data_IF_144775957489
#
_entry.id   IF_144775957489
#
_cell.length_a   1.000
_cell.length_b   1.000
_cell.length_c   1.000
_cell.angle_alpha   90.00
_cell.angle_beta   90.00
_cell.angle_gamma   90.00
#
_symmetry.space_group_name_H-M   'P 1'
#
loop_
_entity.id
_entity.type
_entity.pdbx_description
1 polymer ?
#
# COMPACT_ATOMS: atom_id res chain seq x y z
N UNK A 1 -5.72 14.58 -9.56
CA UNK A 1 -7.01 15.23 -8.57
C UNK A 1 -7.37 14.44 -7.74
N UNK A 2 -6.62 14.82 -6.37
CA UNK A 2 -7.31 14.39 -5.15
C UNK A 2 -8.47 13.88 -5.00
N UNK A 3 -8.84 12.58 -4.94
CA UNK A 3 -10.53 11.88 -4.41
C UNK A 3 -10.34 12.32 -3.04
N UNK A 4 -10.83 13.04 -1.85
CA UNK A 4 -10.62 12.98 -0.90
C UNK A 4 -12.40 13.22 -0.92
N UNK A 5 -12.94 12.54 0.00
CA UNK A 5 -14.44 12.86 0.54
C UNK A 5 -14.59 14.41 0.73
N UNK A 6 -16.00 14.64 0.99
CA UNK A 6 -16.72 15.51 1.28
C UNK A 6 -15.84 15.92 2.66
N UNK A 7 -15.54 17.17 2.90
CA UNK A 7 -15.16 17.45 4.79
C UNK A 7 -15.90 17.45 5.65
N UNK A 8 -16.91 17.48 5.51
CA UNK A 8 -18.10 17.03 6.27
C UNK A 8 -18.47 15.80 7.00
N UNK A 9 -17.75 14.93 6.18
CA UNK A 9 -17.89 13.44 6.73
C UNK A 9 -16.36 13.15 7.27
N UNK A 10 -15.67 14.44 7.45
CA UNK A 10 -14.50 13.85 7.81
C UNK A 10 -14.26 14.47 9.25
N UNK A 11 -14.27 13.74 10.10
CA UNK A 11 -13.69 14.39 11.71
C UNK A 11 -12.77 13.84 12.04
N UNK A 12 -12.36 15.12 12.81
CA UNK A 12 -11.29 15.65 13.41
C UNK A 12 -11.30 15.62 14.95
N UNK A 13 -10.42 14.94 15.83
CA UNK A 13 -10.18 14.81 17.05
C UNK A 13 -8.44 15.19 17.41
N UNK A 14 -8.41 16.04 18.42
CA UNK A 14 -7.30 16.90 18.97
C UNK A 14 -6.76 15.72 19.92
N UNK A 15 -5.67 15.01 20.18
CA UNK A 15 -5.52 14.39 20.78
C UNK A 15 -4.24 14.61 21.39
N UNK A 16 -3.89 14.11 22.74
CA UNK A 16 -1.97 14.26 23.12
C UNK A 16 -1.16 13.38 22.06
N UNK A 17 0.23 13.84 21.69
CA UNK A 17 0.76 13.02 20.98
C UNK A 17 1.33 11.89 22.34
N UNK A 18 2.11 10.95 21.24
CA UNK A 18 3.09 10.06 22.19
C UNK A 18 4.27 10.09 22.36
N UNK A 19 5.01 10.52 23.01
CA UNK A 19 6.52 10.43 23.18
C UNK A 19 7.00 10.71 24.42
N UNK A 20 8.33 10.05 25.08
CA UNK A 20 9.13 10.96 26.32
C UNK A 20 9.54 12.59 25.58
N UNK A 21 8.59 12.48 25.82
CA UNK A 21 8.16 14.35 25.87
C UNK A 21 8.49 15.17 26.83
N UNK A 22 8.98 16.37 27.43
CA UNK A 22 9.16 17.55 28.44
C UNK A 22 7.76 17.61 28.27
N UNK A 23 7.61 19.17 29.38
CA UNK A 23 6.45 19.63 30.18
C UNK A 23 5.66 19.86 28.93
N UNK A 24 6.01 20.37 27.79
CA UNK A 24 4.94 20.70 26.42
C UNK A 24 4.35 19.88 26.35
N UNK A 25 4.89 18.81 25.74
CA UNK A 25 3.79 17.14 25.49
C UNK A 25 2.84 16.79 26.35
N UNK A 26 2.77 17.03 27.40
CA UNK A 26 1.72 16.97 29.18
C UNK A 26 0.68 17.86 28.50
N UNK A 27 0.94 18.63 28.23
CA UNK A 27 -0.14 20.13 27.90
C UNK A 27 -0.94 20.40 26.66
N UNK A 28 -0.42 19.90 25.60
CA UNK A 28 -0.87 20.57 24.51
C UNK A 28 -1.61 19.00 23.68
N UNK A 29 -2.66 19.26 23.08
CA UNK A 29 -3.53 18.11 22.35
C UNK A 29 -2.84 18.64 20.75
N UNK A 30 -1.58 18.06 20.25
CA UNK A 30 -1.05 18.20 18.96
C UNK A 30 -1.54 17.47 17.78
N UNK A 31 -1.37 16.14 18.81
CA UNK A 31 -2.03 14.94 17.56
C UNK A 31 -3.42 15.03 17.16
N UNK A 32 -3.38 14.40 16.36
CA UNK A 32 -4.54 14.77 15.29
C UNK A 32 -4.97 13.12 14.90
N UNK A 33 -6.25 12.92 15.26
CA UNK A 33 -7.14 11.51 14.71
C UNK A 33 -8.09 12.13 13.56
N UNK A 34 -8.14 11.78 12.41
CA UNK A 34 -9.11 11.74 11.40
C UNK A 34 -10.02 10.52 11.58
N UNK A 35 -11.17 10.85 11.36
CA UNK A 35 -12.40 9.53 11.82
C UNK A 35 -13.19 9.92 10.55
N UNK A 36 -13.47 8.85 9.06
CA UNK A 36 -14.01 8.68 8.18
C UNK A 36 -14.77 7.41 8.02
N UNK A 37 -16.15 7.63 8.18
CA UNK A 37 -17.27 6.22 8.30
C UNK A 37 -18.01 6.03 7.50
N UNK A 38 -17.19 5.05 6.50
CA UNK A 38 -16.94 5.00 5.17
C UNK A 38 -18.37 4.34 4.41
N UNK A 39 -18.91 3.58 5.23
CA UNK A 39 -20.46 3.20 4.48
C UNK A 39 -21.31 4.15 4.18
N UNK A 40 -21.30 5.44 5.02
CA UNK A 40 -22.55 6.31 4.60
C UNK A 40 -21.71 7.19 4.10
N UNK A 41 -20.66 7.56 3.13
CA UNK A 41 -19.71 8.16 2.12
C UNK A 41 -20.82 8.31 1.20
N UNK A 42 -20.78 9.68 0.61
CA UNK A 42 -21.26 10.27 -0.42
C UNK A 42 -20.89 10.00 -1.98
N UNK A 43 -19.79 9.26 -1.76
CA UNK A 43 -19.09 8.73 -2.93
C UNK A 43 -19.81 7.81 -3.76
N UNK A 44 -19.12 7.53 -5.15
CA UNK A 44 -20.10 6.75 -5.92
C UNK A 44 -20.05 5.40 -5.20
N UNK A 45 -21.24 4.84 -5.21
CA UNK A 45 -21.33 3.19 -5.24
C UNK A 45 -20.00 1.96 -5.45
N UNK A 46 -19.20 2.47 -6.41
CA UNK A 46 -18.51 1.66 -7.06
C UNK A 46 -16.75 1.94 -6.38
N UNK A 47 -16.97 3.49 -5.62
CA UNK A 47 -16.05 3.89 -4.98
C UNK A 47 -15.92 3.19 -3.87
N UNK A 48 -16.81 3.53 -2.83
CA UNK A 48 -17.42 3.09 -1.91
C UNK A 48 -17.17 1.36 -1.41
N UNK A 49 -17.63 0.38 -2.44
CA UNK A 49 -17.48 -1.00 -2.36
C UNK A 49 -16.33 -1.24 -2.79
N UNK A 50 -15.26 -0.57 -3.58
CA UNK A 50 -13.94 -0.43 -3.90
C UNK A 50 -13.53 -0.74 -2.65
N UNK A 51 -13.44 0.85 -1.96
CA UNK A 51 -12.05 1.09 -0.89
C UNK A 51 -12.46 0.27 0.08
N UNK A 52 -13.68 -0.22 0.42
CA UNK A 52 -14.62 -1.34 1.42
C UNK A 52 -14.05 -2.57 1.26
N UNK A 53 -13.53 -3.02 -0.19
CA UNK A 53 -13.15 -4.45 0.09
C UNK A 53 -11.65 -4.08 0.05
N UNK A 54 -10.64 -3.07 -0.41
CA UNK A 54 -9.47 -2.81 -0.24
C UNK A 54 -8.68 -2.40 1.01
N UNK A 55 -9.56 -1.50 1.91
CA UNK A 55 -9.47 -0.98 3.27
C UNK A 55 -9.98 -1.80 4.33
N UNK A 56 -11.14 -2.77 4.28
CA UNK A 56 -11.56 -3.42 5.15
C UNK A 56 -10.72 -4.14 6.69
N UNK A 57 -9.56 -4.59 6.52
CA UNK A 57 -8.95 -4.98 7.21
C UNK A 57 -8.27 -4.04 8.24
N UNK A 58 -8.53 -2.02 7.62
CA UNK A 58 -8.34 -1.35 8.36
C UNK A 58 -9.08 -0.23 8.91
N UNK A 59 -10.38 -0.72 8.64
CA UNK A 59 -11.41 -0.09 9.10
C UNK A 59 -12.37 -0.85 10.24
N UNK A 60 -12.53 -0.06 11.36
CA UNK A 60 -13.20 -0.61 12.68
C UNK A 60 -14.55 -1.48 12.41
N UNK A 61 -15.08 -1.53 13.81
CA UNK A 61 -15.88 -2.61 13.89
C UNK A 61 -17.49 -1.86 13.15
N UNK A 62 -17.44 -0.84 13.27
CA UNK A 62 -18.36 0.34 12.69
C UNK A 62 -18.17 0.38 11.66
N UNK A 63 -17.06 0.46 10.45
CA UNK A 63 -16.71 0.52 9.52
C UNK A 63 -16.33 2.04 9.27
N UNK A 64 -15.71 2.44 10.16
CA UNK A 64 -14.87 3.92 10.35
C UNK A 64 -13.26 3.57 9.98
N UNK A 65 -12.99 4.58 9.05
CA UNK A 65 -11.07 4.36 8.81
C UNK A 65 -10.70 5.69 10.17
N UNK A 66 -9.66 5.34 10.64
CA UNK A 66 -8.94 6.04 11.60
C UNK A 66 -7.51 6.18 11.31
N UNK A 67 -6.96 7.62 11.39
CA UNK A 67 -5.65 8.10 10.97
C UNK A 67 -5.73 8.51 11.56
N UNK A 68 -4.53 8.24 12.30
CA UNK A 68 -3.70 9.10 13.52
C UNK A 68 -2.23 9.74 13.39
N UNK A 69 -2.26 11.05 13.53
CA UNK A 69 -1.04 11.53 13.12
C UNK A 69 -0.28 12.48 14.38
N UNK A 70 1.15 12.35 14.58
CA UNK A 70 1.60 13.03 15.45
C UNK A 70 3.06 13.34 15.43
N UNK A 71 3.53 13.48 14.25
CA UNK A 71 4.69 14.16 13.32
C UNK A 71 4.91 15.14 13.45
N UNK A 72 3.80 15.65 13.79
CA UNK A 72 4.66 17.67 13.89
C UNK A 72 4.17 18.25 15.55
N UNK A 73 4.82 19.06 15.85
CA UNK A 73 4.49 20.18 16.85
C UNK A 73 2.96 20.50 16.75
N UNK A 74 2.43 20.78 16.10
CA UNK A 74 1.22 21.88 15.33
C UNK A 74 0.11 21.04 14.92
N UNK A 75 -0.91 21.04 15.69
CA UNK A 75 -2.22 20.35 15.52
C UNK A 75 -2.53 20.87 13.49
N UNK A 76 -2.58 21.53 12.94
CA UNK A 76 -2.92 21.61 11.82
C UNK A 76 -2.07 21.00 11.16
N UNK A 77 -0.56 21.32 10.67
CA UNK A 77 0.11 20.33 10.19
C UNK A 77 -0.14 18.50 10.56
N UNK A 78 -0.68 18.59 11.90
CA UNK A 78 -0.90 16.58 11.82
C UNK A 78 -1.83 16.87 11.52
N UNK A 79 -3.15 17.43 10.96
CA UNK A 79 -4.76 17.72 10.63
C UNK A 79 -4.04 17.19 8.78
N UNK A 80 -3.37 18.39 8.28
CA UNK A 80 -3.15 18.07 6.75
C UNK A 80 -2.15 16.58 6.52
N UNK A 81 -1.42 15.96 7.46
CA UNK A 81 -0.60 14.90 7.28
C UNK A 81 -1.79 13.95 7.65
N UNK A 82 -2.83 13.79 8.01
CA UNK A 82 -3.88 12.80 8.29
C UNK A 82 -5.01 13.17 6.78
N UNK A 83 -4.97 14.07 6.34
CA UNK A 83 -5.17 14.18 4.84
C UNK A 83 -4.55 13.63 3.84
N UNK A 84 -3.64 13.61 3.96
CA UNK A 84 -2.26 13.28 2.71
C UNK A 84 -2.28 11.66 2.83
N UNK A 85 -2.42 11.08 4.25
CA UNK A 85 -2.16 9.80 4.49
C UNK A 85 -3.65 9.25 3.53
N UNK A 86 -4.54 9.62 4.43
CA UNK A 86 -6.28 9.86 3.60
C UNK A 86 -6.07 9.52 2.34
N UNK A 87 -5.68 10.54 1.46
CA UNK A 87 -5.81 10.98 0.08
C UNK A 87 -4.80 9.16 -0.49
N UNK A 88 -3.44 9.26 -0.08
CA UNK A 88 -2.87 8.50 -0.69
C UNK A 88 -3.34 6.77 -0.34
N UNK A 89 -3.97 6.44 0.65
CA UNK A 89 -5.18 5.37 1.01
C UNK A 89 -5.93 5.04 -0.20
N UNK A 90 -7.02 6.13 -0.64
CA UNK A 90 -8.13 6.30 -1.58
C UNK A 90 -7.11 5.95 -3.02
N UNK A 91 -6.29 6.16 -3.45
CA UNK A 91 -5.59 6.47 -4.02
C UNK A 91 -4.85 5.12 -4.57
N UNK A 92 -4.12 4.72 -3.40
CA UNK A 92 -4.03 3.15 -3.81
C UNK A 92 -5.50 2.12 -3.45
N UNK A 93 -5.95 2.50 -3.34
CA UNK A 93 -7.48 1.50 -3.70
C UNK A 93 -8.26 1.90 -4.43
N UNK A 94 -8.15 2.72 -4.88
CA UNK A 94 -8.73 3.10 -6.61
C UNK A 94 -7.96 2.68 -7.59
N UNK A 95 -6.80 2.45 -7.63
CA UNK A 95 -5.44 1.78 -8.66
C UNK A 95 -6.19 0.65 -9.04
N UNK A 96 -6.41 0.55 -10.30
CA UNK A 96 -6.38 -0.92 -10.97
C UNK A 96 -5.49 -0.97 -12.03
N UNK A 97 -4.65 -2.26 -11.31
CA UNK A 97 -3.86 -2.69 -12.18
C UNK A 97 -3.62 -3.42 -14.02
N UNK A 98 -3.15 -2.83 -14.33
CA UNK A 98 -3.59 -3.47 -15.46
C UNK A 98 -3.31 -5.19 -16.23
N UNK A 99 -4.16 -5.66 -16.55
CA UNK A 99 -3.70 -6.79 -16.47
C UNK A 99 -2.21 -7.42 -17.03
N UNK A 100 -2.05 -8.14 -16.80
CA UNK A 100 -0.97 -8.83 -16.70
C UNK A 100 -0.82 -9.82 -18.35
N UNK A 101 0.04 -9.47 -19.53
CA UNK A 101 -0.11 -10.48 -20.54
C UNK A 101 0.96 -11.34 -20.46
N UNK A 102 0.83 -12.55 -20.48
CA UNK A 102 1.37 -13.69 -20.70
C UNK A 102 2.33 -13.41 -21.73
N UNK A 103 4.36 -13.26 -21.54
CA UNK A 103 4.77 -13.25 -22.25
C UNK A 103 5.30 -14.72 -23.14
N UNK A 104 5.59 -14.92 -24.32
CA UNK A 104 6.35 -16.05 -24.61
C UNK A 104 7.99 -15.84 -24.31
N UNK A 105 8.74 -17.23 -23.99
CA UNK A 105 10.05 -16.86 -24.10
C UNK A 105 10.41 -16.16 -25.68
N UNK A 106 11.36 -14.84 -25.73
CA UNK A 106 12.09 -14.41 -26.92
C UNK A 106 12.82 -15.61 -27.62
N UNK A 107 12.72 -15.80 -29.03
CA UNK A 107 13.62 -16.95 -29.76
C UNK A 107 15.02 -17.25 -29.48
N UNK A 108 15.93 -15.80 -29.04
CA UNK A 108 17.17 -15.76 -28.27
C UNK A 108 17.51 -16.53 -26.72
N UNK A 109 16.54 -16.22 -25.80
CA UNK A 109 16.40 -17.11 -24.77
C UNK A 109 16.55 -18.21 -24.91
N UNK A 110 14.95 -18.60 -25.78
CA UNK A 110 14.88 -20.25 -26.19
C UNK A 110 16.51 -20.80 -26.78
N UNK A 111 16.88 -20.55 -27.81
CA UNK A 111 18.57 -20.53 -28.40
C UNK A 111 19.09 -20.64 -27.39
N UNK A 112 19.44 -19.63 -26.38
CA UNK A 112 20.69 -19.81 -25.90
C UNK A 112 20.43 -20.73 -24.56
N UNK A 113 19.08 -21.50 -23.86
CA UNK A 113 18.57 -22.38 -23.26
C UNK A 113 19.06 -23.88 -23.76
N UNK A 114 18.50 -23.64 -24.99
CA UNK A 114 19.26 -25.21 -25.83
C UNK A 114 21.15 -25.25 -26.09
N UNK A 115 21.75 -24.03 -26.82
CA UNK A 115 23.12 -23.94 -26.72
C UNK A 115 23.76 -24.59 -25.13
N UNK A 116 23.26 -23.86 -24.04
CA UNK A 116 23.45 -24.62 -22.41
C UNK A 116 23.48 -25.40 -22.12
N UNK A 117 22.08 -26.21 -22.95
CA UNK A 117 21.73 -27.58 -22.41
C UNK A 117 22.46 -28.64 -22.98
N UNK A 118 22.63 -28.29 -24.63
CA UNK A 118 23.77 -28.97 -25.31
C UNK A 118 25.32 -29.18 -24.94
N UNK A 119 25.76 -27.99 -24.54
CA UNK A 119 27.30 -27.96 -23.96
C UNK A 119 27.19 -29.09 -22.54
N UNK A 120 26.12 -28.58 -21.51
CA UNK A 120 26.07 -29.59 -20.48
C UNK A 120 25.95 -31.04 -20.70
N UNK A 121 25.23 -31.47 -22.06
CA UNK A 121 24.94 -32.74 -22.47
C UNK A 121 26.09 -33.36 -22.91
N UNK A 122 27.07 -32.76 -23.43
CA UNK A 122 28.45 -33.13 -24.34
C UNK A 122 29.75 -33.40 -23.28
N UNK A 123 29.83 -32.46 -22.03
CA UNK A 123 30.38 -32.32 -20.81
C UNK A 123 30.21 -33.58 -19.96
N UNK A 124 28.62 -34.18 -20.05
CA UNK A 124 28.74 -35.66 -18.89
C UNK A 124 28.95 -36.37 -20.22
N UNK A 125 28.58 -36.43 -21.43
CA UNK A 125 29.34 -37.64 -22.12
C UNK A 125 30.56 -37.74 -22.01
N UNK A 126 31.54 -36.76 -21.97
CA UNK A 126 32.48 -36.85 -21.99
C UNK A 126 33.49 -37.65 -20.71
N UNK A 127 32.76 -37.56 -19.63
CA UNK A 127 33.05 -38.08 -17.96
C UNK A 127 32.68 -39.00 -18.29
N UNK A 128 31.23 -39.77 -18.63
CA UNK A 128 31.49 -41.10 -19.16
C UNK A 128 32.03 -42.00 -20.10
N UNK A 129 32.58 -41.35 -20.83
CA UNK A 129 33.73 -41.96 -21.50
C UNK A 129 34.87 -42.44 -21.06
N UNK A 130 35.52 -42.14 -19.81
CA UNK A 130 36.42 -41.61 -19.17
C UNK A 130 36.74 -43.17 -17.80
N UNK A 131 36.01 -43.56 -17.46
CA UNK A 131 35.84 -44.72 -16.47
C UNK A 131 35.32 -45.89 -17.12
N UNK A 132 36.27 -46.25 -18.42
CA UNK A 132 36.13 -48.13 -19.15
C UNK A 132 37.74 -48.45 -19.26
N UNK A 133 38.73 -48.94 -18.53
CA UNK A 133 39.63 -49.90 -18.45
C UNK A 133 39.98 -50.47 -16.89
#
# INVERSE_FOLDING_TARGET
MKRLPPMDEIQFEAVRSRGPGGQNVNKTNSAAILRWHLPSTQLSEYARERLMAKLGSQLSGEGDLIIRSDEHRDLEQNKKTCLEKLSAMIEKAMFVPKKRIKTKPGRSAVRKRLDSKKKHGDKKKGRSGQWGD
#
